data_IF_081710930802
#
_entry.id   IF_081710930802
#
_cell.length_a   1.000
_cell.length_b   1.000
_cell.length_c   1.000
_cell.angle_alpha   90.00
_cell.angle_beta   90.00
_cell.angle_gamma   90.00
#
_symmetry.space_group_name_H-M   'P 1'
#
loop_
_entity.id
_entity.type
_entity.pdbx_description
1 polymer ?
#
# COMPACT_ATOMS: atom_id res chain seq x y z
N UNK A 1 14.95 -29.37 -10.73
CA UNK A 1 14.46 -28.22 -10.18
C UNK A 1 15.19 -27.39 -10.47
N UNK A 2 15.18 -26.19 -10.82
CA UNK A 2 16.33 -25.28 -10.65
C UNK A 2 16.96 -24.46 -9.03
N UNK A 3 18.16 -24.90 -9.03
CA UNK A 3 18.46 -24.00 -8.01
C UNK A 3 18.64 -22.31 -7.87
N UNK A 4 17.82 -21.76 -7.53
CA UNK A 4 17.82 -20.68 -7.41
C UNK A 4 19.39 -19.94 -6.92
N UNK A 5 20.05 -18.85 -7.39
CA UNK A 5 21.56 -18.81 -6.72
C UNK A 5 20.59 -17.26 -5.60
N UNK A 6 21.26 -18.01 -4.58
CA UNK A 6 21.00 -17.10 -3.16
C UNK A 6 21.71 -15.72 -3.03
N UNK A 7 23.09 -16.43 -3.44
CA UNK A 7 24.38 -15.13 -3.40
C UNK A 7 23.81 -14.10 -4.42
N UNK A 8 23.45 -14.62 -5.87
CA UNK A 8 22.67 -13.24 -6.75
C UNK A 8 22.20 -12.89 -6.64
N UNK A 9 21.02 -13.26 -5.54
CA UNK A 9 19.51 -12.51 -5.00
C UNK A 9 19.87 -11.62 -4.09
N UNK A 10 20.76 -11.82 -3.19
CA UNK A 10 21.02 -11.36 -2.34
C UNK A 10 21.87 -9.78 -2.19
N UNK A 11 22.86 -10.07 -3.29
CA UNK A 11 23.58 -9.02 -4.48
C UNK A 11 22.51 -8.14 -4.88
N UNK A 12 21.72 -8.69 -5.81
CA UNK A 12 20.98 -7.78 -5.88
C UNK A 12 19.68 -6.59 -5.26
N UNK A 13 19.43 -7.43 -4.39
CA UNK A 13 18.83 -6.59 -3.16
C UNK A 13 19.65 -5.78 -2.17
N UNK A 14 20.49 -6.06 -2.10
CA UNK A 14 21.86 -5.10 -1.64
C UNK A 14 22.01 -3.71 -2.54
N UNK A 15 22.22 -3.93 -3.92
CA UNK A 15 22.46 -2.78 -5.22
C UNK A 15 21.23 -2.42 -4.90
N UNK A 16 20.02 -2.96 -4.92
CA UNK A 16 18.96 -2.04 -5.07
C UNK A 16 18.10 -1.11 -3.60
N UNK A 17 18.77 -1.75 -2.39
CA UNK A 17 18.53 -0.62 -1.03
C UNK A 17 20.11 0.03 -1.11
N UNK A 18 20.98 0.46 -1.70
CA UNK A 18 21.63 1.40 -2.01
C UNK A 18 21.31 2.08 -2.74
N UNK A 19 20.62 2.19 -3.76
CA UNK A 19 20.58 2.88 -4.83
C UNK A 19 19.22 3.85 -4.45
N UNK A 20 18.34 3.30 -3.58
CA UNK A 20 17.21 3.66 -3.10
C UNK A 20 17.98 4.98 -1.66
N UNK A 21 18.95 4.39 -1.04
CA UNK A 21 19.67 4.94 0.01
C UNK A 21 20.15 6.35 -0.72
N UNK A 22 20.80 6.55 -1.78
CA UNK A 22 21.35 7.56 -2.74
C UNK A 22 20.43 8.36 -2.83
N UNK A 23 19.31 7.88 -3.32
CA UNK A 23 18.15 9.04 -3.76
C UNK A 23 17.61 10.04 -2.68
N UNK A 24 18.04 9.89 -1.58
CA UNK A 24 17.38 10.66 -0.37
C UNK A 24 15.95 10.05 -0.30
N UNK A 25 15.80 9.24 -0.64
CA UNK A 25 14.32 8.61 -0.67
C UNK A 25 14.39 7.66 0.74
N UNK A 26 15.08 8.19 1.44
CA UNK A 26 14.37 7.47 2.77
C UNK A 26 12.87 8.57 2.87
N UNK A 27 12.17 7.42 2.93
CA UNK A 27 10.82 7.49 2.86
C UNK A 27 10.78 6.68 4.29
N UNK A 28 10.45 7.74 5.12
CA UNK A 28 10.00 7.42 6.81
C UNK A 28 9.71 5.84 6.82
N UNK A 29 9.90 5.13 7.04
CA UNK A 29 9.58 3.75 7.69
C UNK A 29 8.34 3.55 7.69
N UNK A 30 7.76 4.52 8.86
CA UNK A 30 6.11 5.10 9.32
C UNK A 30 5.28 5.75 8.00
N UNK A 31 6.00 6.29 6.93
CA UNK A 31 5.11 6.77 5.85
C UNK A 31 5.13 5.36 4.92
N UNK A 32 5.72 4.93 5.05
CA UNK A 32 5.37 3.11 3.95
C UNK A 32 4.97 2.56 4.70
N UNK A 33 4.69 2.35 6.03
CA UNK A 33 3.41 1.67 6.42
C UNK A 33 2.99 2.19 6.92
N UNK A 34 1.75 1.68 5.68
CA UNK A 34 0.14 1.56 5.87
C UNK A 34 -0.30 1.05 7.03
N UNK A 35 -0.50 2.03 8.19
CA UNK A 35 -0.79 1.22 9.76
C UNK A 35 -2.16 0.46 9.57
N UNK A 36 -2.33 -0.49 8.35
CA UNK A 36 -3.58 -1.27 8.69
C UNK A 36 -4.48 -0.48 8.38
N UNK A 37 -5.16 0.71 9.40
CA UNK A 37 -6.44 1.23 9.39
C UNK A 37 -6.65 2.68 8.40
N UNK A 38 -5.09 3.56 7.83
CA UNK A 38 -4.90 4.66 7.53
C UNK A 38 -5.71 4.56 6.07
N UNK A 39 -6.93 4.63 5.73
CA UNK A 39 -7.23 4.68 4.12
C UNK A 39 -6.35 6.13 3.59
N UNK A 40 -6.12 5.70 2.04
CA UNK A 40 -5.62 6.66 1.61
C UNK A 40 -6.65 7.34 0.94
N UNK A 41 -6.54 8.64 0.34
CA UNK A 41 -7.78 9.96 0.02
C UNK A 41 -8.16 8.91 -0.90
N UNK A 42 -7.57 8.16 -1.86
CA UNK A 42 -8.39 7.96 -3.15
C UNK A 42 -9.30 6.42 -2.49
N UNK A 43 -9.13 6.15 -1.52
CA UNK A 43 -10.07 4.78 -0.94
C UNK A 43 -11.26 5.45 -0.10
N UNK A 44 -11.19 6.59 0.32
CA UNK A 44 -11.91 7.52 1.36
C UNK A 44 -12.82 8.11 -0.21
N UNK A 45 -12.34 8.67 -1.17
CA UNK A 45 -13.30 8.83 -2.18
C UNK A 45 -14.34 8.30 -3.01
N UNK A 46 -13.57 6.53 -2.88
CA UNK A 46 -14.27 5.73 -3.76
C UNK A 46 -15.37 5.14 -2.24
N UNK A 47 -15.27 5.24 -1.21
CA UNK A 47 -16.34 4.90 -0.12
C UNK A 47 -17.66 5.51 -0.02
N UNK A 48 -16.98 7.01 -0.24
CA UNK A 48 -17.96 8.07 -0.18
C UNK A 48 -19.12 7.61 -1.32
N UNK A 49 -18.21 7.40 -2.65
CA UNK A 49 -19.16 7.44 -3.51
C UNK A 49 -20.26 6.30 -3.43
N UNK A 50 -19.74 5.16 -3.36
CA UNK A 50 -20.40 3.51 -2.60
C UNK A 50 -21.74 3.73 -1.86
N UNK A 51 -21.41 4.67 -0.56
CA UNK A 51 -22.40 4.99 -0.01
C UNK A 51 -23.56 6.36 -0.39
N UNK A 52 -23.16 7.01 -1.34
CA UNK A 52 -24.17 7.61 -1.81
C UNK A 52 -25.00 7.05 -3.31
N UNK A 53 -24.72 5.94 -3.78
CA UNK A 53 -25.35 4.88 -4.35
C UNK A 53 -26.29 4.32 -3.50
N UNK A 54 -25.84 3.60 -2.43
CA UNK A 54 -26.67 2.94 -1.75
C UNK A 54 -27.77 3.46 -1.12
N UNK A 55 -27.37 4.86 -0.80
CA UNK A 55 -28.57 5.55 -0.34
C UNK A 55 -29.61 5.87 -1.47
N UNK A 56 -29.03 6.12 -2.55
CA UNK A 56 -29.63 6.49 -3.90
C UNK A 56 -31.05 5.28 -4.43
N UNK A 57 -30.87 4.23 -3.99
CA UNK A 57 -31.22 3.26 -4.18
C UNK A 57 -31.85 1.96 -3.12
N UNK A 58 -31.63 3.18 -1.75
CA UNK A 58 -32.79 2.93 -0.17
C UNK A 58 -31.81 1.03 0.10
N UNK A 59 -30.58 1.41 0.18
CA UNK A 59 -29.72 0.29 0.57
C UNK A 59 -29.03 0.45 1.46
N UNK A 60 -28.98 0.15 2.60
CA UNK A 60 -28.30 1.01 3.48
C UNK A 60 -26.52 0.28 3.19
N UNK A 61 -25.82 1.04 3.82
CA UNK A 61 -24.23 1.53 3.39
C UNK A 61 -23.63 0.53 4.57
N UNK A 62 -22.50 -0.35 3.61
CA UNK A 62 -21.75 -1.00 4.60
C UNK A 62 -20.83 -0.40 5.32
N UNK A 63 -21.36 -0.71 6.42
CA UNK A 63 -20.58 0.12 8.07
C UNK A 63 -19.03 -0.29 7.56
N UNK A 64 -18.43 0.74 7.27
CA UNK A 64 -17.36 0.49 6.95
C UNK A 64 -16.52 0.85 8.03
N UNK A 65 -16.57 -0.38 8.92
CA UNK A 65 -15.69 0.09 10.29
C UNK A 65 -13.92 0.18 9.80
N UNK A 66 -13.10 0.38 10.54
CA UNK A 66 -12.01 0.73 10.39
C UNK A 66 -11.68 2.92 9.18
#
# INVERSE_FOLDING_TARGET
>A
MKRKDLSGYLGGVKARKAALASSGVVLADQACRNGGARRTDGKRAMLARADARARAVGVEPIVANY
#
